data_IF_474449974043
#
_entry.id   IF_474449974043
#
_cell.length_a   1.000
_cell.length_b   1.000
_cell.length_c   1.000
_cell.angle_alpha   90.00
_cell.angle_beta   90.00
_cell.angle_gamma   90.00
#
_symmetry.space_group_name_H-M   'P 1'
#
loop_
_entity.id
_entity.type
_entity.pdbx_description
1 polymer ?
#
# COMPACT_ATOMS: atom_id res chain seq x y z
N UNK A 1 20.82 -4.46 14.94
CA UNK A 1 20.41 -3.71 13.87
C UNK A 1 19.29 -4.36 13.08
N UNK A 2 19.81 -5.38 12.70
CA UNK A 2 18.59 -6.56 11.78
C UNK A 2 17.25 -6.53 12.67
N UNK A 3 17.18 -6.62 13.94
CA UNK A 3 15.86 -6.67 14.55
C UNK A 3 15.66 -4.97 14.21
N UNK A 4 16.00 -3.73 14.05
CA UNK A 4 15.78 -2.83 13.65
C UNK A 4 15.43 -2.51 12.09
N UNK A 5 15.89 -3.24 11.18
CA UNK A 5 15.51 -3.39 10.08
C UNK A 5 14.07 -3.70 9.63
N UNK A 6 14.28 -4.96 10.61
CA UNK A 6 12.59 -5.73 10.64
C UNK A 6 11.43 -4.85 10.84
N UNK A 7 11.62 -4.35 11.96
CA UNK A 7 10.58 -3.39 12.46
C UNK A 7 10.17 -2.04 11.43
N UNK A 8 11.20 -1.85 11.11
CA UNK A 8 11.03 -1.05 9.79
C UNK A 8 10.34 -1.18 8.90
N UNK A 9 10.48 -2.72 8.27
CA UNK A 9 9.63 -3.07 7.11
C UNK A 9 8.19 -3.57 7.87
N UNK A 10 8.10 -4.17 9.03
CA UNK A 10 6.61 -4.51 9.66
C UNK A 10 6.09 -2.72 9.17
N UNK A 11 6.41 -1.65 9.63
CA UNK A 11 5.59 -0.53 9.54
C UNK A 11 5.28 0.18 8.61
N UNK A 12 6.15 -0.34 7.15
CA UNK A 12 5.75 0.23 5.72
C UNK A 12 4.83 -0.73 5.40
N UNK A 13 4.86 -2.03 5.64
CA UNK A 13 3.61 -3.04 5.25
C UNK A 13 1.92 -2.46 5.74
N UNK A 14 2.54 -2.09 8.01
CA UNK A 14 1.18 -1.50 7.98
C UNK A 14 0.89 -0.07 7.45
N UNK A 15 1.26 0.85 6.81
CA UNK A 15 1.46 2.10 6.48
C UNK A 15 0.88 2.04 5.33
N UNK A 16 0.91 0.52 4.51
CA UNK A 16 0.20 0.22 3.10
C UNK A 16 -1.33 0.00 3.24
N UNK A 17 -1.03 -0.90 4.23
CA UNK A 17 -2.14 -1.73 4.62
C UNK A 17 -3.49 -0.71 5.36
N UNK A 18 -3.34 0.51 5.97
CA UNK A 18 -4.28 1.10 7.03
C UNK A 18 -4.53 2.46 5.14
N UNK A 19 -3.60 2.86 4.60
CA UNK A 19 -3.71 3.74 3.21
C UNK A 19 -4.50 3.19 2.57
N UNK A 20 -4.75 1.79 1.76
CA UNK A 20 -5.38 1.16 1.70
C UNK A 20 -6.96 1.39 1.60
N UNK A 21 -7.04 0.94 3.44
CA UNK A 21 -8.05 1.02 4.08
C UNK A 21 -8.86 2.15 4.28
N UNK A 22 -8.12 3.10 4.41
CA UNK A 22 -8.70 4.58 4.32
C UNK A 22 -9.24 4.96 3.15
N UNK A 23 -8.30 4.81 1.58
CA UNK A 23 -8.95 4.58 0.40
C UNK A 23 -10.16 4.21 0.20
N UNK A 24 -10.43 3.03 0.68
CA UNK A 24 -11.68 2.27 0.67
C UNK A 24 -12.91 2.97 1.08
N UNK A 25 -12.80 3.58 2.41
CA UNK A 25 -13.24 4.73 2.77
C UNK A 25 -13.85 5.83 2.18
N UNK A 26 -12.56 6.39 1.55
CA UNK A 26 -12.69 7.69 0.75
C UNK A 26 -13.57 7.42 -0.26
N UNK A 27 -13.52 6.26 -0.74
CA UNK A 27 -14.13 6.17 -2.23
C UNK A 27 -15.66 5.44 -1.75
N UNK A 28 -15.95 4.98 -0.92
CA UNK A 28 -17.24 4.17 -0.58
C UNK A 28 -18.56 5.30 -0.64
N UNK A 29 -19.45 5.48 -1.16
CA UNK A 29 -20.22 6.05 -1.56
C UNK A 29 -20.30 7.25 -2.39
N UNK A 30 -19.55 7.15 -2.94
CA UNK A 30 -18.85 8.00 -4.23
C UNK A 30 -19.35 7.80 -5.86
N UNK A 31 -19.79 8.63 -6.19
CA UNK A 31 -20.33 8.43 -7.51
C UNK A 31 -19.43 7.26 -8.63
N UNK A 32 -19.60 6.36 -9.61
CA UNK A 32 -19.25 5.63 -10.23
C UNK A 32 -18.70 6.16 -11.37
N UNK A 33 -17.53 7.10 -11.25
CA UNK A 33 -17.77 8.07 -12.77
C UNK A 33 -15.95 7.10 -13.03
N UNK A 34 -15.70 7.21 -14.63
CA UNK A 34 -14.47 6.21 -15.12
C UNK A 34 -13.61 7.64 -13.92
N UNK A 35 -14.00 8.68 -13.88
CA UNK A 35 -12.82 9.89 -12.56
C UNK A 35 -12.74 8.73 -11.39
N UNK A 36 -13.52 8.91 -10.73
CA UNK A 36 -13.70 7.78 -9.61
C UNK A 36 -13.03 6.42 -9.26
N UNK A 37 -13.77 5.87 -10.37
CA UNK A 37 -12.53 4.33 -10.78
C UNK A 37 -11.04 4.92 -11.31
N UNK A 38 -10.69 5.54 -11.81
CA UNK A 38 -8.94 5.98 -12.25
C UNK A 38 -8.42 6.13 -11.37
N UNK A 39 -9.01 7.09 -10.42
CA UNK A 39 -8.61 7.69 -9.15
C UNK A 39 -8.09 6.27 -7.90
N UNK A 40 -9.03 5.31 -7.74
CA UNK A 40 -8.93 4.40 -6.76
C UNK A 40 -8.15 3.64 -7.15
N UNK A 41 -7.92 3.13 -8.52
CA UNK A 41 -7.40 1.55 -9.50
C UNK A 41 -5.79 2.58 -9.55
N UNK A 42 -5.64 4.27 -9.65
CA UNK A 42 -3.91 4.26 -10.01
C UNK A 42 -3.74 4.44 -8.02
N UNK A 43 -4.44 4.54 -7.30
CA UNK A 43 -3.68 4.75 -5.51
C UNK A 43 -3.66 2.40 -5.35
N UNK A 44 -4.73 2.14 -5.83
CA UNK A 44 -4.12 0.35 -5.75
C UNK A 44 -2.84 -0.11 -6.66
N UNK A 45 -3.08 0.87 -7.78
CA UNK A 45 -1.32 0.38 -8.42
C UNK A 45 -0.06 0.74 -7.87
N UNK A 46 -0.68 1.89 -6.96
CA UNK A 46 0.80 2.95 -6.11
C UNK A 46 1.25 1.81 -4.79
N UNK A 47 0.19 1.33 -4.40
CA UNK A 47 0.10 0.45 -3.24
C UNK A 47 0.28 -1.03 -3.74
N UNK A 48 0.72 -1.42 -4.72
CA UNK A 48 0.66 -2.60 -5.26
C UNK A 48 2.17 -2.79 -5.57
N UNK A 49 2.62 -1.72 -6.18
CA UNK A 49 4.10 -1.23 -6.22
C UNK A 49 4.86 -1.13 -5.00
N UNK A 50 4.42 -0.30 -4.12
CA UNK A 50 4.98 -0.63 -2.71
C UNK A 50 5.55 -1.84 -1.91
N UNK A 51 4.17 -2.33 -2.18
CA UNK A 51 4.26 -3.72 -1.89
C UNK A 51 5.16 -4.57 -1.99
N UNK A 52 5.02 -4.62 -3.39
CA UNK A 52 6.26 -5.60 -4.13
C UNK A 52 7.89 -5.14 -4.20
N UNK A 53 8.10 -3.85 -3.81
CA UNK A 53 9.56 -3.36 -3.32
C UNK A 53 10.11 -3.34 -2.18
N UNK A 54 8.82 -3.52 -1.13
CA UNK A 54 9.04 -3.95 0.14
C UNK A 54 9.10 -5.58 0.21
N UNK A 55 8.65 -6.41 -0.17
CA UNK A 55 8.60 -8.01 -0.79
C UNK A 55 10.02 -8.07 -1.12
N UNK A 56 10.35 -7.59 -2.21
CA UNK A 56 12.19 -7.36 -2.88
C UNK A 56 12.71 -7.63 -1.94
N UNK A 57 12.97 -6.56 -0.85
CA UNK A 57 13.86 -5.96 -0.39
C UNK A 57 13.62 -7.15 0.90
N UNK A 58 12.70 -7.72 1.75
CA UNK A 58 13.04 -8.84 2.77
C UNK A 58 13.51 -10.07 1.65
N UNK A 59 13.19 -10.15 0.41
CA UNK A 59 13.67 -11.66 -0.09
C UNK A 59 15.30 -11.48 -0.33
N UNK A 60 15.99 -10.19 -0.42
CA UNK A 60 17.20 -9.67 -0.46
C UNK A 60 18.10 -9.90 0.61
N UNK A 61 17.46 -9.19 1.65
CA UNK A 61 17.42 -9.45 3.01
C UNK A 61 18.26 -10.84 3.71
N UNK A 62 17.38 -11.84 2.75
CA UNK A 62 17.24 -13.23 3.65
C UNK A 62 18.31 -14.14 3.08
#
# INVERSE_FOLDING_TARGET
MEKEIKGKKIKVLEMIAEDMKSDAKNYDGKPFTGKTVGEYFGKQGAAIAALANILKSIIEDA
#
